data_IF_957622766617
#
_entry.id   IF_957622766617
#
_cell.length_a   1.000
_cell.length_b   1.000
_cell.length_c   1.000
_cell.angle_alpha   90.00
_cell.angle_beta   90.00
_cell.angle_gamma   90.00
#
_symmetry.space_group_name_H-M   'P 1'
#
loop_
_entity.id
_entity.type
_entity.pdbx_description
1 polymer ?
#
# COMPACT_ATOMS: atom_id res chain seq x y z
N UNK A 1 -9.63 25.70 12.82
CA UNK A 1 -10.95 24.32 13.48
C UNK A 1 -9.86 23.51 13.67
N UNK A 2 -9.33 23.66 15.25
CA UNK A 2 -8.32 22.68 15.49
C UNK A 2 -7.63 21.36 15.26
N UNK A 3 -7.07 21.37 15.03
CA UNK A 3 -5.92 20.05 14.66
C UNK A 3 -6.29 18.87 15.76
N UNK A 4 -5.99 19.98 17.39
CA UNK A 4 -6.49 19.09 18.12
C UNK A 4 -7.42 18.37 18.66
N UNK A 5 -8.97 18.90 17.89
CA UNK A 5 -10.11 18.51 17.81
C UNK A 5 -10.12 16.66 17.17
N UNK A 6 -9.66 17.12 16.01
CA UNK A 6 -8.95 15.52 15.09
C UNK A 6 -7.76 14.39 16.08
N UNK A 7 -6.90 14.75 16.51
CA UNK A 7 -6.46 14.05 17.16
C UNK A 7 -7.21 13.46 18.49
N UNK A 8 -7.68 14.34 19.35
CA UNK A 8 -8.72 13.55 20.52
C UNK A 8 -9.65 12.59 19.70
N UNK A 9 -10.86 13.05 19.03
CA UNK A 9 -10.93 12.00 18.14
C UNK A 9 -10.86 10.47 18.03
N UNK A 10 -9.53 10.30 17.46
CA UNK A 10 -8.58 9.38 16.89
C UNK A 10 -7.95 8.74 18.05
N UNK A 11 -7.78 9.60 19.29
CA UNK A 11 -7.58 8.73 20.47
C UNK A 11 -8.34 8.09 21.27
N UNK A 12 -10.14 9.07 20.98
CA UNK A 12 -11.09 8.38 21.43
C UNK A 12 -11.19 7.35 21.21
N UNK A 13 -11.26 7.06 19.41
CA UNK A 13 -12.06 6.02 18.90
C UNK A 13 -10.81 4.86 18.97
N UNK A 14 -9.61 5.02 19.34
CA UNK A 14 -8.16 3.92 19.03
C UNK A 14 -8.67 2.91 20.61
N UNK A 15 -8.94 3.91 21.77
CA UNK A 15 -9.64 3.50 23.02
C UNK A 15 -11.12 2.70 23.10
N UNK A 16 -11.32 3.25 22.04
CA UNK A 16 -13.22 2.34 22.44
C UNK A 16 -12.58 0.92 21.37
N UNK A 17 -12.35 1.18 20.40
CA UNK A 17 -11.56 0.12 20.03
C UNK A 17 -10.47 -1.16 20.81
N UNK A 18 -9.94 -0.57 21.47
CA UNK A 18 -9.24 -2.06 22.30
C UNK A 18 -9.97 -2.00 23.16
N UNK A 19 -10.63 -1.16 24.09
CA UNK A 19 -12.16 -1.78 25.05
C UNK A 19 -13.01 -3.04 24.52
N UNK A 20 -13.45 -2.60 23.44
CA UNK A 20 -14.04 -3.43 22.66
C UNK A 20 -13.79 -4.32 22.38
N UNK A 21 -12.45 -4.27 21.84
CA UNK A 21 -11.49 -6.49 21.71
C UNK A 21 -11.64 -6.70 22.58
N UNK A 22 -11.40 -5.86 24.02
CA UNK A 22 -11.17 -6.78 25.15
C UNK A 22 -12.38 -7.45 25.48
N UNK A 23 -13.60 -6.49 25.40
CA UNK A 23 -14.70 -7.36 26.06
C UNK A 23 -15.07 -8.38 25.15
N UNK A 24 -14.75 -8.46 23.89
CA UNK A 24 -15.72 -9.73 22.89
C UNK A 24 -14.62 -10.68 23.09
N UNK A 25 -13.20 -10.28 24.43
CA UNK A 25 -13.25 -11.58 24.78
C UNK A 25 -13.38 -12.52 26.27
N UNK A 26 -14.50 -11.44 26.77
CA UNK A 26 -14.82 -11.50 28.36
C UNK A 26 -16.07 -11.75 28.37
N UNK A 27 -16.96 -10.95 27.18
CA UNK A 27 -18.54 -11.62 27.03
C UNK A 27 -18.74 -12.80 26.67
N UNK A 28 -19.45 -13.35 27.45
CA UNK A 28 -19.87 -15.31 26.71
C UNK A 28 -20.54 -14.90 25.82
N UNK A 29 -21.06 -16.06 24.69
CA UNK A 29 -22.36 -16.16 24.01
C UNK A 29 -22.97 -17.01 25.01
N UNK A 30 -24.33 -16.58 24.88
CA UNK A 30 -25.66 -16.99 25.44
C UNK A 30 -25.94 -18.56 25.25
N UNK A 31 -25.54 -18.93 24.15
CA UNK A 31 -26.08 -20.65 23.26
C UNK A 31 -24.52 -21.52 24.01
N UNK A 32 -23.22 -21.62 24.44
CA UNK A 32 -22.11 -22.00 24.24
C UNK A 32 -21.31 -21.76 25.60
N UNK A 33 -21.42 -20.66 26.83
CA UNK A 33 -21.10 -20.22 28.21
C UNK A 33 -19.24 -20.10 27.53
N UNK A 34 -19.06 -19.91 26.37
CA UNK A 34 -17.75 -20.08 25.73
C UNK A 34 -17.35 -18.17 25.63
N UNK A 35 -16.34 -17.46 25.22
CA UNK A 35 -16.14 -15.85 24.96
C UNK A 35 -16.83 -15.79 23.14
N UNK A 36 -17.29 -14.77 23.19
CA UNK A 36 -17.72 -13.90 22.11
C UNK A 36 -16.43 -14.35 20.91
N UNK A 37 -15.26 -14.11 21.07
CA UNK A 37 -13.99 -14.29 20.43
C UNK A 37 -12.59 -15.12 21.41
N UNK A 38 -12.32 -16.44 20.69
CA UNK A 38 -11.78 -17.19 20.93
C UNK A 38 -10.03 -16.69 20.82
N UNK A 39 -9.35 -17.01 21.59
CA UNK A 39 -7.66 -16.36 20.86
C UNK A 39 -7.43 -17.61 19.31
N UNK A 40 -8.00 -18.44 19.50
CA UNK A 40 -7.84 -19.24 17.90
C UNK A 40 -8.34 -18.41 16.75
N UNK A 41 -9.47 -17.83 17.58
CA UNK A 41 -10.06 -17.25 15.81
C UNK A 41 -9.12 -15.62 15.98
N UNK A 42 -8.54 -15.02 16.93
CA UNK A 42 -7.97 -14.01 16.66
C UNK A 42 -6.35 -13.86 15.97
N UNK A 43 -5.76 -15.40 16.42
CA UNK A 43 -4.94 -15.79 15.58
C UNK A 43 -5.23 -15.79 13.47
N UNK A 44 -6.28 -15.88 13.58
CA UNK A 44 -7.01 -15.69 12.15
C UNK A 44 -6.89 -14.83 11.71
N UNK A 45 -7.40 -13.53 12.10
CA UNK A 45 -6.72 -12.62 11.38
C UNK A 45 -5.72 -12.03 10.75
N UNK A 46 -5.69 -11.36 9.49
CA UNK A 46 -4.60 -11.63 9.14
C UNK A 46 -3.53 -9.76 9.10
N UNK A 47 -2.55 -10.50 10.61
CA UNK A 47 -2.17 -9.62 11.27
C UNK A 47 -0.83 -9.24 10.33
N UNK A 48 -0.68 -10.07 9.03
CA UNK A 48 0.73 -9.74 8.51
C UNK A 48 0.16 -7.82 7.83
N UNK A 49 -1.07 -7.65 7.53
CA UNK A 49 -1.56 -6.91 7.11
C UNK A 49 -1.74 -5.25 7.90
N UNK A 50 -1.72 -5.82 9.42
CA UNK A 50 -1.87 -4.64 10.40
C UNK A 50 -0.78 -3.83 10.87
N UNK A 51 0.45 -5.31 10.89
CA UNK A 51 1.97 -4.82 11.15
C UNK A 51 2.45 -4.12 10.14
N UNK A 52 2.17 -4.23 8.90
CA UNK A 52 2.76 -3.64 7.48
C UNK A 52 2.31 -2.46 7.45
N UNK A 53 0.76 -2.08 7.57
CA UNK A 53 0.30 -0.83 7.77
C UNK A 53 0.95 0.24 9.27
N UNK A 54 0.99 -0.65 10.20
CA UNK A 54 1.79 0.23 11.33
C UNK A 54 3.02 0.39 11.08
N UNK A 55 3.85 -0.55 10.77
CA UNK A 55 5.25 -0.59 10.13
C UNK A 55 5.41 0.61 9.48
N UNK A 56 4.44 0.53 8.28
CA UNK A 56 4.97 1.68 7.52
C UNK A 56 4.38 3.00 8.19
N UNK A 57 3.39 3.47 8.75
CA UNK A 57 3.20 4.53 9.42
C UNK A 57 4.44 4.58 10.19
N UNK A 58 4.78 3.90 11.17
CA UNK A 58 5.77 4.34 12.10
C UNK A 58 7.10 4.81 11.34
N UNK A 59 7.60 4.00 10.46
CA UNK A 59 8.69 4.49 9.41
C UNK A 59 8.26 5.65 8.79
N UNK A 60 7.11 6.03 8.35
CA UNK A 60 7.05 7.34 7.70
C UNK A 60 7.45 8.44 8.91
N UNK A 61 6.60 7.83 9.70
CA UNK A 61 7.10 9.27 11.06
C UNK A 61 8.42 9.52 11.60
N UNK A 62 9.47 8.00 11.44
CA UNK A 62 10.83 7.88 11.40
C UNK A 62 11.19 8.60 10.49
N UNK A 63 11.12 8.86 9.22
CA UNK A 63 11.25 9.77 8.09
C UNK A 63 11.43 11.11 8.54
N UNK A 64 9.99 11.50 9.22
CA UNK A 64 9.58 12.99 9.32
C UNK A 64 10.49 13.69 10.38
N UNK A 65 10.32 12.79 11.71
CA UNK A 65 11.01 13.05 13.40
C UNK A 65 12.84 12.98 12.66
N UNK A 66 13.16 12.71 11.86
CA UNK A 66 14.68 12.34 12.02
C UNK A 66 15.32 12.95 10.88
N UNK A 67 14.64 14.35 9.84
CA UNK A 67 14.82 15.20 8.97
C UNK A 67 15.55 14.16 7.59
N UNK A 68 15.02 12.50 7.71
CA UNK A 68 16.17 12.18 6.35
C UNK A 68 15.33 11.77 5.58
N UNK A 69 13.75 12.67 5.34
CA UNK A 69 12.82 12.55 4.32
C UNK A 69 13.89 13.99 3.55
N UNK A 70 14.18 15.35 3.89
CA UNK A 70 14.65 16.25 3.82
C UNK A 70 15.90 16.18 2.97
N UNK A 71 16.78 15.27 3.78
CA UNK A 71 18.21 14.87 3.64
C UNK A 71 18.57 14.04 2.35
N UNK A 72 17.42 13.11 1.91
CA UNK A 72 16.75 12.45 0.56
C UNK A 72 16.58 13.27 -0.27
N UNK A 73 15.63 14.39 0.01
CA UNK A 73 15.51 15.48 -0.85
C UNK A 73 16.51 16.00 -1.52
N UNK A 74 17.40 16.98 -0.08
CA UNK A 74 18.74 17.45 -0.96
C UNK A 74 19.63 16.40 -1.75
N UNK A 75 19.72 15.30 -1.35
CA UNK A 75 20.52 14.32 -2.54
C UNK A 75 19.71 14.26 -3.83
N UNK A 76 18.27 14.44 -3.63
CA UNK A 76 17.69 14.02 -4.79
C UNK A 76 17.98 15.80 -5.76
N UNK A 77 18.33 16.47 -5.28
CA UNK A 77 18.43 18.07 -6.08
C UNK A 77 19.45 17.96 -7.21
N UNK A 78 20.33 17.10 -6.78
CA UNK A 78 21.25 16.74 -8.35
C UNK A 78 20.77 16.10 -9.29
N UNK A 79 19.01 15.54 -9.23
CA UNK A 79 18.29 15.55 -10.28
C UNK A 79 17.02 16.42 -10.80
N UNK A 80 16.60 17.58 -10.05
CA UNK A 80 16.11 18.47 -10.61
C UNK A 80 16.41 18.87 -11.99
N UNK A 81 17.36 18.72 -12.68
CA UNK A 81 17.19 18.40 -14.13
C UNK A 81 16.23 17.57 -14.58
N UNK A 82 15.77 16.29 -14.03
CA UNK A 82 15.00 15.24 -14.65
C UNK A 82 13.87 15.77 -14.50
N UNK A 83 12.67 16.28 -15.26
CA UNK A 83 11.39 17.09 -15.27
C UNK A 83 10.56 15.50 -14.69
N UNK A 84 10.09 16.49 -13.91
CA UNK A 84 8.53 15.28 -13.06
C UNK A 84 8.48 14.46 -13.34
N UNK A 85 8.13 14.58 -14.88
CA UNK A 85 7.56 13.19 -15.39
C UNK A 85 8.38 12.06 -15.69
N UNK A 86 9.85 12.77 -15.77
CA UNK A 86 10.75 11.14 -15.91
C UNK A 86 10.58 10.54 -14.21
N UNK A 87 10.18 10.79 -13.25
CA UNK A 87 10.73 10.75 -11.78
C UNK A 87 9.25 9.66 -11.60
N UNK A 88 7.84 10.33 -12.03
CA UNK A 88 6.98 9.66 -12.43
C UNK A 88 6.81 8.36 -12.90
N UNK A 89 7.41 8.49 -13.76
CA UNK A 89 7.74 7.15 -14.73
C UNK A 89 8.04 6.17 -14.31
N UNK A 90 9.22 6.53 -13.89
CA UNK A 90 10.59 5.48 -13.36
C UNK A 90 9.62 5.13 -11.60
N UNK A 91 9.23 5.86 -11.06
CA UNK A 91 8.53 4.93 -10.02
C UNK A 91 6.87 3.89 -10.23
N UNK A 92 6.23 4.81 -11.63
CA UNK A 92 5.31 4.34 -11.57
C UNK A 92 6.04 2.60 -11.83
N UNK A 93 6.71 2.81 -13.15
CA UNK A 93 7.51 1.56 -13.59
C UNK A 93 7.82 0.59 -12.69
N UNK A 94 8.81 0.92 -11.45
CA UNK A 94 9.14 0.68 -10.61
C UNK A 94 8.13 -0.34 -9.95
N UNK A 95 7.17 0.62 -9.27
CA UNK A 95 5.93 0.18 -8.77
C UNK A 95 4.97 -1.24 -9.24
N UNK A 96 5.04 -1.01 -10.66
CA UNK A 96 3.83 -2.14 -11.34
C UNK A 96 5.30 -3.11 -11.78
N UNK A 97 6.44 -3.32 -11.63
CA UNK A 97 7.46 -4.63 -11.30
C UNK A 97 7.32 -5.19 -10.14
N UNK A 98 7.34 -4.31 -8.86
CA UNK A 98 7.57 -4.83 -7.77
C UNK A 98 6.11 -5.98 -7.30
N UNK A 99 5.02 -4.92 -7.82
CA UNK A 99 3.77 -5.44 -7.58
C UNK A 99 3.57 -6.29 -7.75
N UNK A 100 3.93 -6.97 -9.33
CA UNK A 100 3.94 -8.09 -9.91
C UNK A 100 3.82 -9.75 -9.07
N UNK A 101 4.87 -9.17 -8.40
CA UNK A 101 5.63 -10.49 -7.06
C UNK A 101 5.06 -10.48 -5.71
N UNK A 102 4.24 -8.97 -5.70
CA UNK A 102 3.78 -9.01 -4.23
C UNK A 102 2.35 -8.40 -4.25
N UNK A 103 2.09 -8.41 -2.93
CA UNK A 103 0.53 -8.15 -3.42
C UNK A 103 0.06 -6.57 -3.31
N UNK A 104 -1.11 -6.20 -4.25
CA UNK A 104 -0.98 -4.81 -4.75
C UNK A 104 -1.18 -3.93 -3.56
N UNK A 105 -1.86 -4.42 -2.19
CA UNK A 105 -2.42 -4.25 -1.36
C UNK A 105 -0.86 -3.33 -0.24
N UNK A 106 -0.65 -4.73 0.09
CA UNK A 106 1.18 -4.53 0.75
C UNK A 106 1.70 -3.58 0.00
N UNK A 107 1.80 -3.57 -1.49
CA UNK A 107 3.31 -2.54 -2.13
C UNK A 107 2.39 -1.29 -1.79
N UNK A 108 1.56 -1.13 -2.21
CA UNK A 108 0.64 0.40 -1.50
C UNK A 108 0.52 0.94 -0.29
N UNK A 109 0.45 -0.17 0.78
CA UNK A 109 0.58 0.59 2.38
C UNK A 109 1.94 0.59 2.62
N UNK A 110 2.15 -0.02 2.07
CA UNK A 110 4.48 0.38 2.25
C UNK A 110 4.94 1.47 1.44
N UNK A 111 4.48 1.53 0.16
CA UNK A 111 5.07 2.64 -0.66
C UNK A 111 4.29 3.89 0.12
N UNK A 112 3.14 4.01 -0.04
CA UNK A 112 2.51 5.34 0.55
C UNK A 112 2.85 6.68 1.58
N UNK A 113 3.10 5.88 2.73
CA UNK A 113 3.73 6.41 3.82
C UNK A 113 5.28 7.04 3.61
N UNK A 114 6.09 6.45 2.67
CA UNK A 114 7.32 6.90 2.22
C UNK A 114 7.44 7.89 1.11
N UNK A 115 6.60 8.01 0.42
CA UNK A 115 6.79 8.80 -0.85
C UNK A 115 5.98 10.12 -0.33
N UNK A 116 5.28 9.90 0.45
CA UNK A 116 4.52 11.72 1.07
C UNK A 116 5.43 11.99 1.13
N UNK A 117 6.49 11.97 2.57
CA UNK A 117 7.70 12.58 3.05
C UNK A 117 8.54 12.87 1.33
N UNK A 118 8.90 12.15 0.88
CA UNK A 118 9.57 12.75 -0.15
C UNK A 118 9.21 13.27 -1.01
N UNK A 119 8.04 13.62 -1.53
CA UNK A 119 7.80 14.30 -2.76
C UNK A 119 7.49 15.94 -2.12
N UNK A 120 7.33 15.70 -0.15
CA UNK A 120 7.36 17.23 0.07
C UNK A 120 8.80 17.74 0.21
N UNK A 121 9.63 16.73 0.50
CA UNK A 121 10.73 16.88 0.35
C UNK A 121 11.44 17.49 -0.85
N UNK A 122 11.11 17.24 -2.32
CA UNK A 122 11.59 17.72 -3.44
C UNK A 122 10.19 18.75 -3.86
N UNK A 123 9.74 19.14 -3.08
CA UNK A 123 8.59 20.25 -3.05
C UNK A 123 7.57 20.16 -4.29
N UNK A 124 7.00 18.96 -3.86
CA UNK A 124 6.06 17.99 -5.03
C UNK A 124 5.08 17.94 -4.07
N UNK A 125 3.77 18.35 -4.77
CA UNK A 125 2.53 18.08 -4.19
C UNK A 125 2.53 16.11 -3.69
N UNK A 126 2.32 15.84 -2.87
CA UNK A 126 2.12 14.11 -2.65
C UNK A 126 1.69 13.70 -3.60
N UNK A 127 0.37 14.26 -3.57
CA UNK A 127 -0.62 13.79 -4.52
C UNK A 127 -0.19 12.98 -5.64
N UNK A 128 0.31 13.15 -6.52
CA UNK A 128 0.57 12.89 -7.77
C UNK A 128 2.10 11.57 -7.59
N UNK A 129 2.69 11.85 -6.26
CA UNK A 129 2.88 10.43 -6.10
C UNK A 129 2.02 9.77 -5.85
N UNK A 130 1.47 9.70 -5.16
CA UNK A 130 0.81 8.47 -4.07
C UNK A 130 -0.59 8.47 -5.20
N UNK A 131 -1.12 9.26 -6.04
CA UNK A 131 -2.15 8.56 -6.83
C UNK A 131 -1.40 7.76 -7.91
N UNK A 132 0.03 8.22 -8.65
CA UNK A 132 0.64 7.27 -9.39
C UNK A 132 0.66 5.92 -9.17
N UNK A 133 1.35 6.26 -8.00
CA UNK A 133 1.75 4.98 -6.89
C UNK A 133 0.50 3.83 -7.03
N UNK A 134 -0.26 4.11 -6.24
CA UNK A 134 -1.80 3.34 -5.81
C UNK A 134 -2.26 3.11 -7.44
N UNK A 135 -2.16 3.84 -8.44
CA UNK A 135 -2.62 3.28 -9.79
C UNK A 135 -1.74 1.99 -10.31
N UNK A 136 -0.81 2.25 -10.59
CA UNK A 136 -0.11 1.67 -10.60
C UNK A 136 0.83 -0.06 -10.06
N UNK A 137 0.38 0.22 -8.53
CA UNK A 137 0.31 -0.71 -7.95
C UNK A 137 -0.82 -1.53 -8.19
N UNK A 138 -2.06 -1.55 -8.71
CA UNK A 138 -3.22 -2.03 -9.32
C UNK A 138 -3.09 -2.43 -10.36
N UNK A 139 -2.09 -2.23 -11.20
CA UNK A 139 -1.97 -2.57 -13.11
C UNK A 139 -0.99 -3.61 -12.71
N UNK A 140 -1.18 -4.87 -11.91
CA UNK A 140 -0.09 -6.13 -12.14
C UNK A 140 -1.44 -7.17 -13.13
N UNK A 141 -0.33 -7.28 -14.01
CA UNK A 141 -1.35 -8.42 -14.85
C UNK A 141 -0.46 -8.86 -15.78
N UNK A 142 0.69 -9.14 -15.17
CA UNK A 142 2.06 -9.74 -16.24
C UNK A 142 2.00 -11.03 -15.68
N UNK A 143 2.07 -11.50 -14.26
CA UNK A 143 2.02 -12.52 -13.90
C UNK A 143 1.13 -13.33 -12.81
N UNK A 144 0.50 -14.51 -13.05
CA UNK A 144 -0.78 -15.22 -12.58
C UNK A 144 -0.64 -15.12 -10.97
N UNK A 145 0.31 -14.47 -10.36
CA UNK A 145 0.66 -14.77 -9.02
C UNK A 145 0.01 -13.73 -7.98
N UNK A 146 -0.08 -12.48 -9.47
CA UNK A 146 0.02 -10.79 -8.90
C UNK A 146 -1.45 -10.83 -8.19
N UNK A 147 -2.52 -11.30 -9.19
CA UNK A 147 -3.74 -10.99 -8.61
C UNK A 147 -4.57 -12.54 -8.88
N UNK A 148 -5.86 -12.55 -7.98
CA UNK A 148 -6.64 -13.55 -8.03
C UNK A 148 -7.55 -13.97 -9.28
N UNK A 149 -7.50 -13.06 -10.19
CA UNK A 149 -8.69 -13.43 -11.62
C UNK A 149 -6.94 -13.16 -12.43
N UNK A 150 -6.02 -13.18 -12.19
CA UNK A 150 -5.00 -13.49 -13.44
C UNK A 150 -4.85 -15.12 -12.91
N UNK A 151 -4.68 -15.38 -11.56
CA UNK A 151 -4.29 -16.62 -11.67
C UNK A 151 -5.55 -17.81 -12.25
N UNK A 152 -6.89 -17.42 -12.21
CA UNK A 152 -8.62 -17.82 -12.66
C UNK A 152 -8.09 -18.22 -14.03
N UNK A 153 -7.71 -16.91 -14.64
CA UNK A 153 -7.34 -17.10 -16.00
C UNK A 153 -6.55 -17.85 -16.63
N UNK A 154 -4.83 -17.42 -15.73
CA UNK A 154 -4.55 -18.45 -16.35
C UNK A 154 -4.23 -20.05 -15.88
N UNK A 155 -5.39 -20.36 -14.92
CA UNK A 155 -5.89 -21.84 -14.30
C UNK A 155 -6.47 -22.97 -15.69
N UNK A 156 -7.02 -21.94 -16.84
CA UNK A 156 -7.95 -22.44 -17.22
C UNK A 156 -7.23 -22.99 -18.82
N UNK A 157 -5.60 -22.96 -18.54
CA UNK A 157 -4.53 -23.60 -19.52
C UNK A 157 -4.42 -22.95 -20.61
N UNK A 158 -5.42 -22.70 -21.10
CA UNK A 158 -5.45 -21.71 -22.69
C UNK A 158 -4.14 -20.90 -22.73
N UNK A 159 -3.36 -19.89 -21.60
CA UNK A 159 -2.06 -19.04 -21.66
C UNK A 159 -0.99 -19.61 -21.32
N UNK A 160 0.05 -18.82 -21.38
CA UNK A 160 1.15 -19.47 -21.13
C UNK A 160 1.65 -17.71 -20.30
N UNK A 161 2.54 -17.72 -19.50
CA UNK A 161 3.16 -16.93 -19.03
C UNK A 161 3.39 -15.84 -20.05
N UNK A 162 4.73 -15.76 -20.75
CA UNK A 162 5.03 -14.81 -21.96
C UNK A 162 3.45 -14.88 -22.55
N UNK A 163 2.56 -15.15 -22.47
CA UNK A 163 1.18 -14.15 -23.62
C UNK A 163 0.83 -13.37 -22.86
N UNK A 164 0.60 -13.62 -21.40
CA UNK A 164 0.03 -12.61 -20.33
C UNK A 164 1.20 -11.52 -20.35
N UNK A 165 2.23 -12.15 -20.27
CA UNK A 165 2.97 -10.44 -19.83
C UNK A 165 3.91 -9.46 -21.38
N UNK A 166 3.42 -10.67 -22.20
CA UNK A 166 3.28 -9.82 -23.55
C UNK A 166 2.23 -8.80 -24.09
N UNK A 167 1.19 -9.43 -24.03
CA UNK A 167 -0.41 -9.07 -23.61
C UNK A 167 -0.55 -7.58 -22.99
N UNK A 168 0.45 -7.87 -21.71
CA UNK A 168 0.31 -6.55 -20.72
C UNK A 168 1.13 -5.65 -21.67
N UNK A 169 2.33 -5.95 -21.64
CA UNK A 169 2.65 -4.62 -22.34
C UNK A 169 2.64 -4.17 -23.58
N UNK A 170 2.30 -4.90 -24.39
CA UNK A 170 1.40 -4.27 -25.39
C UNK A 170 0.28 -3.41 -25.75
N UNK A 171 -0.33 -3.58 -24.38
CA UNK A 171 -1.82 -3.00 -23.74
C UNK A 171 -1.66 -1.72 -22.94
N UNK A 172 -0.48 -1.54 -22.46
CA UNK A 172 0.11 -0.89 -21.83
C UNK A 172 0.91 0.35 -22.60
N UNK A 173 1.45 -0.39 -23.80
CA UNK A 173 1.53 0.83 -24.49
C UNK A 173 0.78 1.54 -25.30
N UNK A 174 0.51 2.40 -25.32
CA UNK A 174 -0.41 3.47 -26.58
C UNK A 174 -0.60 3.30 -28.23
N UNK A 175 -1.44 2.17 -28.76
CA UNK A 175 -1.31 1.70 -29.83
C UNK A 175 -1.79 2.59 -31.11
N UNK A 176 -0.32 2.86 -32.15
CA UNK A 176 -0.29 3.82 -32.78
C UNK A 176 -1.60 3.79 -33.88
N UNK A 177 -2.81 2.28 -33.40
CA UNK A 177 -3.39 2.30 -34.28
C UNK A 177 -5.28 2.50 -34.17
N UNK A 178 -5.23 3.58 -33.00
CA UNK A 178 -6.64 3.99 -33.04
C UNK A 178 -7.08 5.19 -32.97
#
# INVERSE_FOLDING_TARGET
PSLVGSEMCIRDSTIIAMCAGILLFTIKSDNKKEPLINWEDAVKLPWGIILLFGGGMALASGFETTGLAEWLGSQMSLLQGLALMVLVVVIVASVNFITEVTSNLATTAMLLPILAPIAIGLDINPYILMVATTVAASCAFMLPVATPPNAVVFGSGYLKISDMAKSCLLYTSPSPRD
#
